data_IF_088171863575
#
_entry.id   IF_088171863575
#
_cell.length_a   1.000
_cell.length_b   1.000
_cell.length_c   1.000
_cell.angle_alpha   90.00
_cell.angle_beta   90.00
_cell.angle_gamma   90.00
#
_symmetry.space_group_name_H-M   'P 1'
#
loop_
_entity.id
_entity.type
_entity.pdbx_description
1 polymer ?
#
# COMPACT_ATOMS: atom_id res chain seq x y z
N UNK A 1 28.89 32.96 45.43
CA UNK A 1 28.64 32.99 44.11
C UNK A 1 28.66 31.83 43.30
N UNK A 2 28.59 30.65 43.60
CA UNK A 2 28.26 29.67 43.00
C UNK A 2 26.72 28.87 43.03
N UNK A 3 25.77 29.03 43.29
CA UNK A 3 24.44 29.19 43.16
C UNK A 3 23.79 29.76 42.12
N UNK A 4 24.36 31.08 41.24
CA UNK A 4 23.90 31.89 40.45
C UNK A 4 23.50 31.21 39.19
N UNK A 5 25.12 30.20 39.11
CA UNK A 5 25.73 29.98 37.65
C UNK A 5 24.68 28.22 37.06
N UNK A 6 24.10 27.64 37.99
CA UNK A 6 23.48 26.43 37.85
C UNK A 6 22.00 26.78 37.35
N UNK A 7 21.72 27.82 37.73
CA UNK A 7 20.22 28.29 36.94
C UNK A 7 19.86 28.67 35.91
N UNK A 8 21.23 29.50 35.45
CA UNK A 8 21.38 29.84 34.22
C UNK A 8 21.69 28.33 33.27
N UNK A 9 22.22 27.68 33.64
CA UNK A 9 22.73 26.38 32.68
C UNK A 9 21.23 25.40 32.45
N UNK A 10 20.26 25.37 33.41
CA UNK A 10 19.17 24.77 32.95
C UNK A 10 18.40 25.36 32.32
N UNK A 11 17.97 26.84 31.98
CA UNK A 11 17.33 26.99 30.97
C UNK A 11 17.43 27.27 29.73
N UNK A 12 19.37 27.14 29.46
CA UNK A 12 19.45 26.82 28.47
C UNK A 12 18.99 25.35 27.46
N UNK A 13 18.93 24.50 28.13
CA UNK A 13 18.62 23.12 27.95
C UNK A 13 17.52 23.12 27.41
N UNK A 14 16.27 23.65 28.13
CA UNK A 14 14.92 23.80 27.23
C UNK A 14 14.41 24.26 25.58
N UNK A 15 15.59 25.10 25.39
CA UNK A 15 15.74 25.95 24.17
C UNK A 15 16.32 25.48 23.46
N UNK A 16 17.00 23.88 23.39
CA UNK A 16 17.57 22.86 22.55
C UNK A 16 16.66 22.00 21.60
N UNK A 17 15.76 21.59 22.63
CA UNK A 17 14.59 20.84 21.74
C UNK A 17 13.43 21.40 20.86
N UNK A 18 13.00 22.78 20.69
CA UNK A 18 12.19 23.50 19.73
C UNK A 18 12.67 23.44 18.20
N UNK A 19 14.11 23.17 18.07
CA UNK A 19 15.09 23.06 16.60
C UNK A 19 14.82 21.61 16.01
N UNK A 20 14.78 20.37 17.03
CA UNK A 20 14.99 19.19 16.49
C UNK A 20 13.39 18.64 15.34
N UNK A 21 12.64 19.45 15.39
CA UNK A 21 11.68 18.86 14.83
C UNK A 21 10.81 19.19 13.31
N UNK A 22 11.71 19.95 12.31
CA UNK A 22 11.63 20.30 10.93
C UNK A 22 12.25 19.43 10.08
N UNK A 23 13.21 18.56 10.35
CA UNK A 23 14.03 17.75 9.19
C UNK A 23 13.47 16.25 9.53
N UNK A 24 13.03 16.11 10.39
CA UNK A 24 12.77 14.80 10.13
C UNK A 24 11.09 14.30 10.04
N UNK A 25 10.01 15.35 10.00
CA UNK A 25 8.84 15.46 9.41
C UNK A 25 9.15 16.08 8.01
N UNK A 26 10.10 16.20 7.68
CA UNK A 26 10.47 16.28 6.12
C UNK A 26 10.98 14.64 5.16
N UNK A 27 11.58 13.98 6.22
CA UNK A 27 12.45 12.95 5.92
C UNK A 27 10.98 12.18 6.04
N UNK A 28 10.03 11.80 6.75
CA UNK A 28 8.77 10.69 7.08
C UNK A 28 8.24 11.30 6.04
N UNK A 29 7.76 12.54 5.46
CA UNK A 29 6.93 12.67 4.54
C UNK A 29 7.20 12.20 3.07
N UNK A 30 8.52 12.21 2.74
CA UNK A 30 8.91 11.84 1.14
C UNK A 30 9.07 10.18 1.62
N UNK A 31 9.16 9.80 2.25
CA UNK A 31 9.16 8.23 2.32
C UNK A 31 8.35 7.67 2.59
N UNK A 32 6.48 8.29 2.90
CA UNK A 32 5.35 8.05 2.93
C UNK A 32 5.37 8.38 1.53
N UNK A 33 5.48 9.21 0.63
CA UNK A 33 5.28 9.49 -0.95
C UNK A 33 6.13 8.41 -1.21
N UNK A 34 7.40 8.46 -0.84
CA UNK A 34 7.84 7.15 -2.14
C UNK A 34 7.42 5.88 -1.83
N UNK A 35 6.84 5.35 -1.00
CA UNK A 35 5.91 4.06 -0.66
C UNK A 35 4.56 4.28 -0.66
N UNK A 36 3.67 5.12 -1.16
CA UNK A 36 2.47 4.80 -1.65
C UNK A 36 2.79 5.16 -3.36
N UNK A 37 3.38 5.62 -3.70
CA UNK A 37 3.92 5.73 -5.19
C UNK A 37 4.38 4.08 -5.20
N UNK A 38 4.95 3.38 -4.56
CA UNK A 38 6.08 2.09 -5.08
C UNK A 38 4.86 1.34 -4.74
N UNK A 39 3.79 1.72 -3.68
CA UNK A 39 2.47 0.72 -3.47
C UNK A 39 1.20 0.65 -5.21
N UNK A 40 1.82 1.94 -5.55
CA UNK A 40 0.67 2.01 -6.69
C UNK A 40 1.21 1.35 -7.59
N UNK A 41 2.50 1.57 -7.87
CA UNK A 41 3.43 1.14 -8.90
C UNK A 41 3.25 -1.22 -9.20
N UNK A 42 2.96 -1.17 -7.90
CA UNK A 42 3.20 -2.54 -7.89
C UNK A 42 1.77 -3.23 -7.50
N UNK A 43 0.58 -2.56 -7.53
CA UNK A 43 -0.75 -2.70 -7.05
C UNK A 43 -1.29 -3.44 -8.92
N UNK A 44 -1.75 -4.67 -9.07
CA UNK A 44 -2.36 -5.03 -9.80
C UNK A 44 -3.87 -4.49 -10.00
N UNK A 45 -4.10 -3.74 -11.08
CA UNK A 45 -5.33 -3.45 -11.25
C UNK A 45 -6.73 -3.52 -11.88
N UNK A 46 -7.90 -3.35 -11.47
CA UNK A 46 -8.79 -4.01 -11.96
C UNK A 46 -9.04 -4.44 -13.78
N UNK A 47 -8.54 -3.49 -14.34
CA UNK A 47 -8.45 -3.42 -15.54
C UNK A 47 -7.06 -4.37 -16.02
N UNK A 48 -6.11 -4.78 -15.27
CA UNK A 48 -5.46 -5.94 -15.76
C UNK A 48 -5.99 -7.18 -15.46
N UNK A 49 -6.57 -7.53 -14.38
CA UNK A 49 -7.01 -8.34 -14.12
C UNK A 49 -8.24 -8.96 -15.32
N UNK A 50 -9.21 -7.26 -15.66
CA UNK A 50 -10.75 -7.71 -16.62
C UNK A 50 -9.47 -7.87 -18.33
N UNK A 51 -8.81 -7.63 -18.59
CA UNK A 51 -8.04 -7.94 -19.72
C UNK A 51 -7.49 -9.65 -19.87
N UNK A 52 -7.42 -10.44 -18.37
CA UNK A 52 -6.74 -11.95 -18.34
C UNK A 52 -7.78 -12.31 -20.08
N UNK A 53 -6.91 -13.25 -20.42
CA UNK A 53 -7.87 -14.12 -21.45
C UNK A 53 -7.72 -15.82 -21.62
N UNK A 54 -8.40 -16.41 -21.35
CA UNK A 54 -7.72 -18.12 -21.80
C UNK A 54 -6.83 -18.30 -22.78
N UNK A 55 -5.54 -18.30 -22.55
CA UNK A 55 -4.22 -18.68 -23.45
C UNK A 55 -3.51 -19.09 -23.15
N UNK A 56 -2.45 -20.27 -23.42
CA UNK A 56 -1.01 -20.38 -22.90
C UNK A 56 -0.36 -19.94 -22.21
N UNK A 57 -0.47 -18.77 -22.38
CA UNK A 57 0.30 -17.39 -21.19
C UNK A 57 0.01 -17.36 -19.58
N UNK A 58 -1.59 -17.40 -19.92
CA UNK A 58 -2.26 -17.21 -18.94
C UNK A 58 -1.61 -17.69 -17.42
N UNK A 59 -1.01 -18.38 -17.20
CA UNK A 59 -0.23 -18.90 -16.02
C UNK A 59 0.63 -18.10 -15.80
N UNK A 60 1.85 -18.03 -17.05
CA UNK A 60 2.60 -16.77 -16.67
C UNK A 60 1.91 -15.28 -15.93
N UNK A 61 1.09 -15.25 -16.90
CA UNK A 61 0.38 -13.70 -15.87
C UNK A 61 0.02 -13.40 -14.59
N UNK A 62 -0.82 -15.04 -14.48
CA UNK A 62 -1.20 -15.01 -13.40
C UNK A 62 -0.14 -15.00 -12.06
N UNK A 63 1.41 -15.13 -12.68
CA UNK A 63 2.34 -15.97 -11.55
C UNK A 63 3.05 -14.33 -11.32
N UNK A 64 3.24 -13.72 -12.63
CA UNK A 64 3.50 -12.73 -12.25
C UNK A 64 2.62 -11.43 -11.41
N UNK A 65 2.11 -11.40 -11.63
CA UNK A 65 0.59 -10.92 -10.95
C UNK A 65 0.54 -10.89 -9.77
N UNK A 66 0.70 -12.48 -9.05
CA UNK A 66 0.88 -12.79 -7.24
C UNK A 66 1.92 -12.09 -7.12
N UNK A 67 3.05 -12.20 -7.57
CA UNK A 67 4.37 -11.58 -7.28
C UNK A 67 4.30 -10.14 -7.23
N UNK A 68 3.64 -9.32 -8.03
CA UNK A 68 3.55 -7.98 -8.00
C UNK A 68 2.82 -7.52 -6.86
N UNK A 69 1.51 -8.43 -6.19
CA UNK A 69 0.55 -8.50 -5.23
C UNK A 69 1.31 -8.73 -3.53
N UNK A 70 2.26 -9.62 -3.66
CA UNK A 70 3.05 -9.95 -2.56
C UNK A 70 4.35 -8.58 -2.53
N UNK A 71 4.74 -7.91 -3.62
CA UNK A 71 5.71 -6.90 -3.17
C UNK A 71 4.63 -5.72 -3.42
N UNK A 72 3.30 -5.28 -3.41
CA UNK A 72 2.77 -4.10 -3.08
C UNK A 72 2.49 -4.66 -1.66
N UNK A 73 2.29 -5.53 -1.11
CA UNK A 73 2.17 -5.99 0.55
C UNK A 73 2.86 -5.23 1.14
N UNK A 74 4.08 -5.93 0.96
CA UNK A 74 5.38 -5.21 1.41
C UNK A 74 5.45 -3.83 1.21
N UNK A 75 5.18 -3.17 0.79
CA UNK A 75 5.18 -1.45 0.71
C UNK A 75 3.67 -1.04 1.73
N UNK A 76 2.63 -1.81 1.52
CA UNK A 76 2.04 -1.51 2.94
C UNK A 76 2.66 -2.15 4.00
N UNK A 77 2.92 -2.53 4.38
CA UNK A 77 3.81 -3.63 5.54
C UNK A 77 4.32 -2.41 6.17
N UNK A 78 5.40 -1.91 5.23
CA UNK A 78 6.32 -0.79 5.36
C UNK A 78 5.87 1.29 5.61
N UNK A 79 4.85 1.07 5.06
CA UNK A 79 3.69 1.92 5.43
C UNK A 79 3.28 1.94 6.83
N UNK A 80 2.44 0.57 7.02
CA UNK A 80 2.42 0.62 8.85
C UNK A 80 3.38 0.94 9.62
N UNK A 81 4.62 0.56 9.66
CA UNK A 81 5.68 0.69 10.20
C UNK A 81 5.79 2.40 10.57
N UNK A 82 5.96 3.17 9.15
CA UNK A 82 6.19 4.59 9.01
C UNK A 82 4.69 5.44 9.78
N UNK A 83 3.93 4.84 9.61
CA UNK A 83 2.63 5.49 10.79
C UNK A 83 2.28 5.28 11.94
N UNK A 84 2.99 4.57 12.51
CA UNK A 84 3.44 4.41 13.83
C UNK A 84 4.28 5.79 14.63
N UNK A 85 4.63 6.32 13.74
CA UNK A 85 5.86 7.15 13.63
C UNK A 85 5.42 8.67 13.38
N UNK A 86 4.41 8.70 12.96
CA UNK A 86 3.91 10.10 12.46
C UNK A 86 3.19 10.48 13.46
N UNK A 87 3.03 12.51 13.51
CA UNK A 87 3.00 12.64 14.64
C UNK A 87 1.53 13.39 14.61
N UNK A 88 1.65 14.00 13.11
CA UNK A 88 0.48 14.48 12.65
C UNK A 88 -0.40 14.04 12.33
N UNK A 89 -1.96 14.06 13.23
CA UNK A 89 -3.05 13.37 13.66
C UNK A 89 -3.72 13.00 12.31
N UNK A 90 -3.96 14.20 11.13
CA UNK A 90 -4.43 14.13 10.18
C UNK A 90 -3.78 13.65 8.80
N UNK A 91 -2.38 13.36 8.72
CA UNK A 91 -1.43 13.07 8.11
C UNK A 91 -1.82 10.85 9.05
N UNK A 92 -1.77 10.70 9.84
CA UNK A 92 -1.73 9.15 11.05
C UNK A 92 -2.94 8.61 10.28
N UNK A 93 -4.29 9.62 10.50
CA UNK A 93 -5.71 9.06 10.12
C UNK A 93 -5.63 8.78 8.62
N UNK A 94 -5.57 9.60 7.37
CA UNK A 94 -5.64 9.34 6.21
C UNK A 94 -4.40 8.36 5.50
N UNK A 95 -3.20 8.50 6.14
CA UNK A 95 -2.16 7.13 6.15
C UNK A 95 -2.78 5.86 6.59
N UNK A 96 -3.41 5.94 7.47
CA UNK A 96 -4.14 4.67 8.31
C UNK A 96 -5.18 3.88 7.01
N UNK A 97 -6.47 5.25 6.94
CA UNK A 97 -7.21 4.67 5.61
C UNK A 97 -6.64 4.44 4.38
N UNK A 98 -5.72 4.63 3.63
CA UNK A 98 -5.14 4.64 2.52
C UNK A 98 -4.37 3.32 2.45
N UNK A 99 -4.26 2.65 4.08
CA UNK A 99 -3.56 1.38 4.08
C UNK A 99 -4.21 0.37 4.24
N UNK A 100 -5.32 0.89 5.41
CA UNK A 100 -6.86 -0.27 5.55
C UNK A 100 -7.32 -0.63 3.59
N UNK A 101 -7.57 0.40 3.09
CA UNK A 101 -7.99 0.26 1.75
C UNK A 101 -7.12 -0.72 1.03
N UNK A 102 -5.76 -0.69 0.73
CA UNK A 102 -4.73 -0.94 0.06
C UNK A 102 -4.42 -2.41 1.13
N UNK A 103 -4.91 -3.00 1.80
CA UNK A 103 -4.63 -4.18 2.32
C UNK A 103 -6.05 -5.10 1.76
N UNK A 104 -7.51 -4.50 2.13
CA UNK A 104 -8.81 -5.24 1.62
C UNK A 104 -8.18 -5.43 0.23
N UNK A 105 -7.97 -4.64 -0.89
CA UNK A 105 -7.78 -4.69 -1.60
C UNK A 105 -6.48 -5.72 -2.24
N UNK A 106 -5.71 -5.69 -1.59
CA UNK A 106 -5.16 -6.71 -2.08
C UNK A 106 -5.41 -8.09 -1.34
N UNK A 107 -6.23 -8.41 -0.64
CA UNK A 107 -6.62 -9.86 0.32
C UNK A 107 -7.21 -10.08 -0.93
N UNK A 108 -8.52 -9.14 -1.71
CA UNK A 108 -9.36 -9.91 -2.89
C UNK A 108 -8.56 -10.19 -4.28
N UNK A 109 -7.33 -9.19 -4.43
CA UNK A 109 -6.62 -9.19 -5.73
C UNK A 109 -6.30 -11.07 -5.79
N UNK A 110 -5.34 -10.83 -4.47
CA UNK A 110 -4.94 -12.26 -3.82
C UNK A 110 -5.70 -13.61 -3.98
N UNK A 111 -6.74 -13.62 -3.65
CA UNK A 111 -7.75 -14.36 -3.47
C UNK A 111 -8.65 -14.87 -5.05
N UNK A 112 -8.18 -13.84 -5.64
CA UNK A 112 -8.90 -13.92 -7.09
C UNK A 112 -7.90 -14.52 -7.65
N UNK A 113 -6.74 -14.16 -7.80
CA UNK A 113 -5.38 -14.84 -8.44
C UNK A 113 -5.22 -16.13 -8.15
N UNK A 114 -5.20 -16.52 -6.58
CA UNK A 114 -4.74 -18.23 -6.65
C UNK A 114 -5.53 -18.88 -6.93
N UNK A 115 -6.71 -18.57 -6.98
CA UNK A 115 -8.30 -19.57 -7.25
C UNK A 115 -8.12 -19.34 -9.01
N UNK A 116 -8.15 -18.82 -9.70
CA UNK A 116 -7.26 -18.84 -11.08
C UNK A 116 -5.74 -19.80 -11.25
N UNK A 117 -4.86 -19.64 -10.52
CA UNK A 117 -3.58 -20.54 -10.42
C UNK A 117 -3.84 -22.05 -10.73
N UNK A 118 -4.96 -21.78 -9.09
CA UNK A 118 -5.22 -23.38 -9.16
C UNK A 118 -6.15 -23.88 -9.90
N UNK A 119 -7.04 -23.71 -10.67
CA UNK A 119 -7.71 -23.48 -11.49
C UNK A 119 -6.52 -23.70 -12.66
N UNK A 120 -6.02 -23.31 -12.89
CA UNK A 120 -5.18 -22.71 -14.13
C UNK A 120 -4.01 -24.87 -14.32
N UNK A 121 -3.28 -24.48 -12.78
CA UNK A 121 -2.64 -25.74 -12.58
C UNK A 121 -3.48 -27.28 -12.89
N UNK A 122 -5.01 -27.13 -12.11
CA UNK A 122 -6.08 -28.38 -12.50
C UNK A 122 -6.09 -28.96 -13.85
N UNK A 123 -6.16 -27.92 -14.60
CA UNK A 123 -6.05 -28.22 -15.76
C UNK A 123 -5.05 -28.43 -17.02
N UNK A 124 -4.11 -27.91 -16.74
CA UNK A 124 -2.51 -28.22 -17.01
C UNK A 124 -2.20 -30.19 -16.34
N UNK A 125 -2.75 -30.31 -15.36
CA UNK A 125 -2.31 -32.00 -14.57
C UNK A 125 -3.24 -32.70 -15.05
N UNK A 126 -4.78 -32.41 -15.90
CA UNK A 126 -5.74 -32.79 -15.83
C UNK A 126 -6.60 -32.53 -17.32
N UNK A 127 -5.88 -32.63 -18.49
CA UNK A 127 -6.36 -32.43 -20.08
C UNK A 127 -7.32 -32.16 -20.00
N UNK A 128 -7.94 -33.65 -20.11
CA UNK A 128 -9.42 -33.83 -20.47
C UNK A 128 -10.68 -33.18 -19.62
N UNK A 129 -9.98 -32.40 -18.32
CA UNK A 129 -10.87 -32.02 -17.37
C UNK A 129 -11.45 -30.26 -17.73
N UNK A 130 -12.91 -30.41 -17.67
CA UNK A 130 -13.70 -29.24 -17.99
C UNK A 130 -13.50 -27.89 -16.93
N UNK A 131 -12.45 -27.34 -17.43
CA UNK A 131 -12.22 -26.02 -16.55
C UNK A 131 -12.44 -24.95 -17.44
N UNK A 132 -13.71 -24.25 -16.58
CA UNK A 132 -13.99 -22.81 -17.83
C UNK A 132 -13.22 -21.63 -16.80
N UNK A 133 -12.22 -20.97 -17.07
CA UNK A 133 -11.56 -20.06 -16.64
C UNK A 133 -12.08 -18.95 -17.19
N UNK A 134 -12.94 -19.03 -17.86
CA UNK A 134 -13.53 -17.42 -18.41
C UNK A 134 -14.87 -17.22 -17.29
N UNK A 135 -15.42 -18.03 -16.43
CA UNK A 135 -15.52 -17.76 -15.44
C UNK A 135 -14.98 -16.93 -14.06
N UNK A 136 -13.82 -16.87 -14.24
CA UNK A 136 -12.53 -15.67 -13.29
C UNK A 136 -13.60 -14.02 -13.81
N UNK A 137 -12.91 -14.38 -15.52
CA UNK A 137 -13.33 -13.02 -16.16
C UNK A 137 -14.37 -12.35 -16.09
N UNK A 138 -16.18 -13.05 -15.91
CA UNK A 138 -16.89 -12.80 -15.91
C UNK A 138 -17.37 -12.75 -14.29
N UNK A 139 -16.36 -13.11 -13.33
CA UNK A 139 -16.99 -13.02 -12.03
C UNK A 139 -15.60 -12.15 -11.05
N UNK A 140 -15.07 -11.03 -11.63
CA UNK A 140 -14.45 -9.83 -11.30
C UNK A 140 -15.03 -9.47 -9.67
N UNK A 141 -14.34 -9.60 -9.11
CA UNK A 141 -14.88 -8.79 -7.54
C UNK A 141 -15.64 -7.58 -7.31
N UNK A 142 -16.91 -7.48 -7.83
CA UNK A 142 -17.60 -5.84 -7.90
C UNK A 142 -16.76 -4.71 -6.97
N UNK A 143 -16.08 -5.09 -5.43
CA UNK A 143 -15.85 -3.94 -5.27
C UNK A 143 -14.32 -3.75 -5.18
N UNK A 144 -13.65 -4.28 -6.27
CA UNK A 144 -12.17 -4.73 -6.76
C UNK A 144 -12.23 -2.81 -7.51
N UNK A 145 -13.05 -2.38 -8.05
CA UNK A 145 -12.95 -0.93 -8.92
C UNK A 145 -13.09 0.19 -7.73
N UNK A 146 -14.24 -0.11 -7.38
CA UNK A 146 -14.48 1.15 -5.88
C UNK A 146 -13.22 0.97 -5.07
N UNK A 147 -12.77 -0.10 -4.47
CA UNK A 147 -11.83 0.10 -3.59
C UNK A 147 -10.33 1.04 -4.35
N UNK A 148 -10.28 0.70 -5.62
CA UNK A 148 -9.10 1.80 -6.64
C UNK A 148 -9.41 3.26 -6.55
N UNK A 149 -10.86 3.33 -6.50
CA UNK A 149 -11.21 4.38 -6.53
C UNK A 149 -10.93 5.17 -5.60
N UNK A 150 -11.48 4.71 -4.18
CA UNK A 150 -11.11 5.21 -2.61
C UNK A 150 -9.71 5.51 -2.70
N UNK A 151 -8.92 4.33 -2.65
CA UNK A 151 -7.89 4.31 -2.77
C UNK A 151 -6.63 5.54 -3.25
N UNK A 152 -7.31 5.55 -4.75
CA UNK A 152 -6.92 7.39 -5.10
C UNK A 152 -7.04 8.45 -4.39
N UNK A 153 -8.29 8.42 -4.23
CA UNK A 153 -8.96 9.52 -3.32
C UNK A 153 -8.09 10.10 -2.04
N UNK A 154 -8.17 8.52 -1.26
CA UNK A 154 -7.21 8.83 -0.31
C UNK A 154 -5.77 9.52 -0.39
N UNK A 155 -5.07 8.52 -1.75
CA UNK A 155 -3.78 9.24 -1.65
C UNK A 155 -3.85 10.75 -2.19
N UNK A 156 -4.81 11.26 -2.89
CA UNK A 156 -5.09 12.36 -3.13
C UNK A 156 -5.14 13.38 -2.06
N UNK A 157 -5.76 12.79 -1.13
CA UNK A 157 -6.31 13.78 0.26
C UNK A 157 -4.69 13.39 1.11
N UNK A 158 -3.70 12.19 1.08
CA UNK A 158 -3.07 12.45 1.66
C UNK A 158 -1.83 12.72 1.04
N UNK A 159 -1.51 13.37 0.03
CA UNK A 159 -0.41 14.21 -1.33
C UNK A 159 -1.08 15.67 -0.21
N UNK A 160 -2.21 16.19 -0.41
CA UNK A 160 -2.15 17.50 0.20
C UNK A 160 -2.05 17.98 1.55
N UNK A 161 -1.77 16.86 2.14
CA UNK A 161 -1.88 17.03 4.20
C UNK A 161 0.04 16.84 3.63
N UNK A 162 0.78 16.26 3.02
CA UNK A 162 2.11 16.65 2.44
C UNK A 162 2.68 17.76 2.45
N UNK A 163 1.95 18.36 1.25
CA UNK A 163 3.00 19.01 0.96
C UNK A 163 1.88 20.65 1.64
N UNK A 164 1.21 20.74 2.45
CA UNK A 164 0.58 21.50 3.39
C UNK A 164 2.31 21.86 5.17
N UNK A 165 3.33 22.76 4.35
CA UNK A 165 3.48 22.82 5.62
C UNK A 165 4.70 24.43 5.34
#
# INVERSE_FOLDING_TARGET
MRKIIAVILVLFLSLALAGCSKKGASTTNQNIKTLVDGYQNSMVSYYSVKSMQDSSLLINQVNDSLKKVEDSKKKLEQLTGINETVTDAKIKAELSNFIDLGRERERIVMKYLDDLRRDLDYKYRNPDAQVDINKYISQIPNNLLDLEYQSKQSNDRLQQLLVKK
#
